data_IF_387612177264
#
_entry.id   IF_387612177264
#
_cell.length_a   1.000
_cell.length_b   1.000
_cell.length_c   1.000
_cell.angle_alpha   90.00
_cell.angle_beta   90.00
_cell.angle_gamma   90.00
#
_symmetry.space_group_name_H-M   'P 1'
#
loop_
_entity.id
_entity.type
_entity.pdbx_description
1 polymer ?
#
# COMPACT_ATOMS: atom_id res chain seq x y z
N UNK A 1 -8.36 4.70 9.78
CA UNK A 1 -7.21 5.01 8.22
C UNK A 1 -6.43 5.08 8.94
N UNK A 2 -5.06 3.80 8.86
CA UNK A 2 -4.02 3.82 8.63
C UNK A 2 -3.40 4.59 7.58
N UNK A 3 -2.26 5.74 8.01
CA UNK A 3 -1.79 7.10 6.99
C UNK A 3 -0.22 6.02 7.21
N UNK A 4 -0.42 5.62 6.35
CA UNK A 4 1.14 5.67 5.51
C UNK A 4 2.28 6.71 5.62
N UNK A 5 3.93 6.88 5.89
CA UNK A 5 4.44 7.58 5.50
C UNK A 5 5.50 6.99 5.02
N UNK A 6 5.62 7.28 2.98
CA UNK A 6 7.25 6.98 2.97
C UNK A 6 8.28 7.55 3.38
N UNK A 7 9.19 6.74 4.22
CA UNK A 7 10.18 6.98 4.65
C UNK A 7 11.45 7.07 3.18
N UNK A 8 11.55 6.52 2.32
CA UNK A 8 12.59 6.88 0.80
C UNK A 8 12.55 7.84 0.46
N UNK A 9 13.56 9.19 0.82
CA UNK A 9 13.64 10.07 -0.52
C UNK A 9 13.31 9.66 -1.77
N UNK A 10 14.48 8.66 -2.14
CA UNK A 10 14.39 8.12 -3.88
C UNK A 10 12.83 7.68 -3.85
N UNK A 11 12.56 7.07 -3.29
CA UNK A 11 11.43 6.65 -4.01
C UNK A 11 9.80 7.58 -3.87
N UNK A 12 9.96 8.91 -2.93
CA UNK A 12 9.37 9.62 -2.92
C UNK A 12 9.76 10.45 -4.34
N UNK A 13 10.89 10.47 -4.68
CA UNK A 13 11.55 11.89 -5.66
C UNK A 13 10.96 11.39 -6.92
N UNK A 14 11.31 9.59 -7.19
CA UNK A 14 10.70 8.84 -8.25
C UNK A 14 9.14 9.13 -8.52
N UNK A 15 8.10 8.93 -7.57
CA UNK A 15 6.76 9.28 -7.74
C UNK A 15 6.65 10.74 -7.33
N UNK A 16 7.29 11.97 -7.39
CA UNK A 16 7.11 12.95 -7.54
C UNK A 16 7.20 13.49 -9.39
N UNK A 17 8.48 12.41 -9.83
CA UNK A 17 9.13 12.89 -10.96
C UNK A 17 7.73 11.96 -12.19
N UNK A 18 7.29 10.71 -11.82
CA UNK A 18 6.88 9.82 -12.31
C UNK A 18 5.41 10.03 -12.38
N UNK A 19 4.29 10.73 -11.53
CA UNK A 19 3.41 10.84 -11.10
C UNK A 19 1.81 9.58 -11.55
N UNK A 20 2.83 8.25 -10.79
CA UNK A 20 2.09 7.16 -11.53
C UNK A 20 0.46 7.39 -10.76
N UNK A 21 -0.71 7.16 -11.32
CA UNK A 21 -1.64 7.12 -10.38
C UNK A 21 -1.97 5.84 -9.12
N UNK A 22 -0.85 4.91 -8.94
CA UNK A 22 -0.91 3.66 -7.98
C UNK A 22 0.26 3.59 -7.58
N UNK A 23 0.73 3.37 -6.41
CA UNK A 23 1.90 3.03 -6.06
C UNK A 23 1.88 2.20 -5.23
N UNK A 24 2.10 0.76 -5.74
CA UNK A 24 2.02 -0.32 -4.36
C UNK A 24 3.63 -0.93 -3.57
N UNK A 25 3.85 -0.09 -3.02
CA UNK A 25 4.98 -0.68 -2.11
C UNK A 25 5.28 -1.04 -0.91
N UNK A 26 6.11 -1.75 -0.94
CA UNK A 26 7.07 -2.68 0.54
C UNK A 26 8.36 -2.73 0.36
N UNK A 27 8.72 -2.53 1.65
CA UNK A 27 10.20 -2.37 1.99
C UNK A 27 10.15 -3.27 3.71
N UNK A 28 11.09 -2.82 4.88
CA UNK A 28 11.08 -3.76 6.11
C UNK A 28 10.37 -3.19 7.02
N UNK A 29 8.97 -4.33 7.11
CA UNK A 29 8.26 -4.65 8.25
C UNK A 29 7.94 -4.24 9.15
N UNK A 30 7.46 -2.78 9.05
CA UNK A 30 6.60 -1.61 9.65
C UNK A 30 5.19 -1.10 9.27
N UNK A 31 5.35 -0.42 7.47
CA UNK A 31 4.11 0.31 7.39
C UNK A 31 2.84 -0.60 6.98
N UNK A 32 1.65 -0.25 7.32
CA UNK A 32 0.40 -0.61 6.90
C UNK A 32 -0.36 0.54 6.77
N UNK A 33 -0.66 0.68 5.64
CA UNK A 33 -1.99 1.56 4.89
C UNK A 33 -1.65 2.66 3.79
N UNK A 34 -2.00 3.68 3.97
CA UNK A 34 -2.73 4.06 2.63
C UNK A 34 -1.65 5.77 3.09
N UNK A 35 -1.11 6.32 2.13
CA UNK A 35 -0.96 7.24 1.68
C UNK A 35 -0.67 8.10 0.89
N UNK A 36 -0.96 9.42 0.46
CA UNK A 36 -1.16 10.29 -0.95
C UNK A 36 -0.08 11.21 -1.12
N UNK A 37 1.07 11.27 -1.81
CA UNK A 37 1.94 11.65 -2.87
C UNK A 37 1.76 12.31 -3.88
N UNK A 38 1.23 13.78 -3.27
CA UNK A 38 0.70 14.41 -4.87
C UNK A 38 -0.73 13.68 -5.18
N UNK A 39 -0.53 13.67 -6.16
CA UNK A 39 -2.10 12.59 -6.97
C UNK A 39 -1.87 11.72 -7.34
N UNK A 40 -0.87 11.23 -6.56
CA UNK A 40 -0.37 9.09 -6.75
C UNK A 40 -0.97 8.14 -5.14
N UNK A 41 -1.82 7.87 -5.72
CA UNK A 41 -1.83 7.11 -4.65
C UNK A 41 -0.95 5.75 -3.59
N UNK A 42 -0.58 6.02 -2.66
CA UNK A 42 0.73 5.22 -2.20
C UNK A 42 0.27 4.25 -1.30
N UNK A 43 0.30 2.75 -1.37
CA UNK A 43 -0.14 1.58 -0.47
C UNK A 43 0.49 0.42 -0.08
N UNK A 44 0.66 0.37 0.54
CA UNK A 44 1.73 -0.49 1.46
C UNK A 44 0.89 -1.43 2.58
N UNK A 45 0.74 -3.18 1.64
CA UNK A 45 -0.15 -3.82 2.54
C UNK A 45 0.50 -4.46 3.82
N UNK A 46 1.71 -4.34 4.03
CA UNK A 46 2.32 -4.85 5.34
C UNK A 46 3.20 -6.01 5.09
N UNK A 47 3.45 -6.74 5.74
CA UNK A 47 4.07 -8.03 5.84
C UNK A 47 3.42 -9.32 5.36
N UNK A 48 3.39 -9.75 4.23
CA UNK A 48 2.81 -11.24 4.29
C UNK A 48 3.05 -12.25 4.71
N UNK A 49 4.55 -12.19 5.23
CA UNK A 49 4.40 -13.47 6.28
C UNK A 49 3.68 -13.02 7.45
N UNK A 50 3.25 -12.02 7.79
CA UNK A 50 2.40 -11.77 8.99
C UNK A 50 0.48 -11.91 8.50
N UNK A 51 0.21 -12.56 7.54
CA UNK A 51 -0.61 -12.71 6.93
C UNK A 51 -1.25 -11.21 6.34
N UNK A 52 -1.04 -10.54 6.22
CA UNK A 52 -1.14 -8.64 5.70
C UNK A 52 -1.16 -8.95 4.10
N UNK A 53 -2.79 -8.51 3.56
CA UNK A 53 -2.35 -8.53 2.37
C UNK A 53 -3.39 -7.09 2.08
N UNK A 54 -3.90 -6.61 0.28
CA UNK A 54 -4.36 -5.77 -0.01
C UNK A 54 -4.85 -6.56 -0.99
N UNK A 55 -6.43 -5.86 -0.93
CA UNK A 55 -7.05 -6.14 -2.37
C UNK A 55 -7.30 -4.85 -2.98
N UNK A 56 -6.97 -4.48 -4.42
CA UNK A 56 -7.21 -3.29 -4.79
C UNK A 56 -8.33 -3.53 -6.11
N UNK A 57 -9.33 -2.95 -6.18
CA UNK A 57 -10.02 -3.30 -7.07
C UNK A 57 -10.89 -2.16 -7.69
N UNK A 58 -10.52 -2.14 -9.58
CA UNK A 58 -10.34 -0.84 -9.55
C UNK A 58 -11.84 -0.93 -11.02
N UNK A 59 -12.93 0.01 -10.80
CA UNK A 59 -13.56 0.30 -11.40
C UNK A 59 -14.03 0.76 -12.42
N UNK A 60 -14.68 0.77 -13.69
CA UNK A 60 -14.30 1.81 -14.88
C UNK A 60 -14.98 3.04 -14.64
N UNK A 61 -16.70 2.79 -13.42
CA UNK A 61 -17.26 3.93 -13.14
C UNK A 61 -17.47 4.42 -11.45
N UNK A 62 -16.86 3.04 -10.76
CA UNK A 62 -16.89 3.42 -9.25
C UNK A 62 -16.04 3.90 -8.61
N UNK A 63 -14.60 3.99 -9.47
CA UNK A 63 -13.33 4.33 -9.03
C UNK A 63 -12.50 3.38 -8.23
N UNK A 64 -11.44 3.39 -7.49
CA UNK A 64 -10.60 2.61 -6.61
C UNK A 64 -11.51 2.36 -5.37
N UNK A 65 -11.18 0.72 -4.91
CA UNK A 65 -11.31 0.04 -3.81
C UNK A 65 -10.78 -0.35 -3.27
N UNK A 66 -9.88 0.12 -1.69
CA UNK A 66 -8.66 -0.67 -1.64
C UNK A 66 -9.28 -1.47 0.11
N UNK A 67 -8.83 -2.86 -0.27
CA UNK A 67 -9.38 -2.98 1.72
C UNK A 67 -8.28 -3.93 1.84
N UNK A 68 -7.76 -3.79 3.11
CA UNK A 68 -6.56 -4.50 3.99
C UNK A 68 -6.98 -5.64 4.45
N UNK A 69 -6.73 -6.50 3.99
CA UNK A 69 -7.02 -7.86 4.68
C UNK A 69 -6.01 -8.66 5.52
N UNK A 70 -6.19 -9.61 6.45
CA UNK A 70 -4.80 -10.17 7.33
C UNK A 70 -5.76 -12.16 6.51
N UNK A 71 -4.57 -12.91 6.77
CA UNK A 71 -4.81 -14.42 7.30
C UNK A 71 -4.44 -14.98 8.05
N UNK A 72 -5.18 -15.82 8.95
CA UNK A 72 -4.64 -16.55 9.57
C UNK A 72 -3.50 -17.68 9.07
N UNK A 73 -2.19 -17.61 9.01
CA UNK A 73 -1.79 -18.93 9.31
C UNK A 73 -1.84 -20.10 10.25
N UNK A 74 -1.96 -21.05 9.56
CA UNK A 74 -2.38 -22.56 10.12
C UNK A 74 -1.13 -22.75 11.00
N UNK A 75 -0.03 -22.20 11.27
CA UNK A 75 1.27 -22.63 12.23
C UNK A 75 1.45 -21.38 13.29
N UNK A 76 0.29 -20.42 13.18
CA UNK A 76 0.63 -19.30 14.25
C UNK A 76 -0.55 -19.70 15.09
N UNK A 77 -0.49 -20.65 16.34
CA UNK A 77 -0.80 -21.07 17.42
C UNK A 77 0.44 -21.32 18.49
#
# INVERSE_FOLDING_TARGET
MLRLRVKSIELRDFIKKIKPYIVICGHVHSGIGVDNIQNTLVLNPGPFRRGYFVELLIYSKEGIVIKFNRFTLPFEI
#
